data_IF_596066083449
#
_entry.id   IF_596066083449
#
_cell.length_a   1.000
_cell.length_b   1.000
_cell.length_c   1.000
_cell.angle_alpha   90.00
_cell.angle_beta   90.00
_cell.angle_gamma   90.00
#
_symmetry.space_group_name_H-M   'P 1'
#
loop_
_entity.id
_entity.type
_entity.pdbx_description
1 polymer ?
#
# COMPACT_ATOMS: atom_id res chain seq x y z
N UNK A 1 7.43 14.55 -18.25
CA UNK A 1 7.65 13.35 -18.42
C UNK A 1 6.40 12.38 -19.07
N UNK A 2 6.86 11.68 -19.87
CA UNK A 2 6.52 9.82 -19.78
C UNK A 2 5.93 9.62 -18.99
N UNK A 3 5.24 8.62 -18.28
CA UNK A 3 5.57 7.93 -16.82
C UNK A 3 4.55 6.98 -17.29
N UNK A 4 5.00 5.14 -17.42
CA UNK A 4 4.08 4.29 -17.11
C UNK A 4 3.55 3.97 -15.45
N UNK A 5 2.38 3.96 -14.82
CA UNK A 5 2.15 2.92 -13.94
C UNK A 5 2.16 1.38 -14.27
N UNK A 6 2.94 0.73 -13.87
CA UNK A 6 2.50 -1.13 -14.46
C UNK A 6 1.89 -1.43 -13.12
N UNK A 7 0.67 -2.22 -13.57
CA UNK A 7 -0.36 -2.70 -12.27
C UNK A 7 -0.74 -4.33 -12.57
N UNK A 8 -0.81 -4.67 -11.56
CA UNK A 8 -1.82 -6.16 -11.96
C UNK A 8 -3.04 -6.38 -12.48
N UNK A 9 -4.23 -5.40 -11.74
CA UNK A 9 -5.34 -5.22 -12.12
C UNK A 9 -5.49 -3.57 -11.86
N UNK A 10 -6.52 -2.60 -12.85
CA UNK A 10 -6.58 -1.70 -12.88
C UNK A 10 -8.67 -1.18 -13.31
N UNK A 11 -8.97 -0.40 -12.40
CA UNK A 11 -8.95 -0.03 -11.40
C UNK A 11 -9.18 -0.88 -9.82
N UNK A 12 -8.82 -1.04 -8.93
CA UNK A 12 -8.63 -1.88 -7.82
C UNK A 12 -9.50 -0.84 -6.23
N UNK A 13 -10.28 -1.15 -5.91
CA UNK A 13 -10.85 -0.42 -4.80
C UNK A 13 -10.44 -0.01 -3.80
N UNK A 14 -9.56 -1.01 -3.26
CA UNK A 14 -8.59 -1.41 -2.44
C UNK A 14 -7.39 -0.73 -2.47
N UNK A 15 -6.90 -0.10 -3.51
CA UNK A 15 -5.34 0.40 -3.94
C UNK A 15 -5.99 2.08 -4.01
N UNK A 16 -6.11 2.60 -3.11
CA UNK A 16 -6.52 4.10 -3.29
C UNK A 16 -5.80 5.17 -3.61
N UNK A 17 -4.43 4.19 -2.60
CA UNK A 17 -3.34 5.20 -2.95
C UNK A 17 -2.12 5.08 -4.15
N UNK A 18 -2.42 4.19 -4.81
CA UNK A 18 -2.29 3.90 -5.97
C UNK A 18 -2.76 4.78 -7.09
N UNK A 19 -4.15 5.05 -7.29
CA UNK A 19 -4.78 6.04 -8.15
C UNK A 19 -4.11 7.63 -7.37
N UNK A 20 -4.20 7.86 -5.58
CA UNK A 20 -3.64 8.92 -5.23
C UNK A 20 -2.14 9.35 -5.95
N UNK A 21 -1.41 8.20 -6.07
CA UNK A 21 0.21 8.70 -6.43
C UNK A 21 0.10 8.91 -8.22
N UNK A 22 -0.98 8.06 -8.81
CA UNK A 22 -1.00 8.20 -10.02
C UNK A 22 -1.80 9.93 -10.22
N UNK A 23 -2.39 10.59 -9.34
CA UNK A 23 -2.96 11.60 -9.74
C UNK A 23 -2.00 12.42 -9.14
N UNK A 24 -1.14 12.33 -8.12
CA UNK A 24 0.07 13.47 -7.98
C UNK A 24 0.81 13.73 -9.07
N UNK A 25 1.46 12.34 -9.92
CA UNK A 25 2.08 12.58 -10.93
C UNK A 25 1.31 13.79 -12.16
N UNK A 26 0.42 12.92 -12.07
CA UNK A 26 -0.45 13.92 -13.31
C UNK A 26 -0.72 15.50 -12.89
N UNK A 27 -0.75 15.90 -11.52
CA UNK A 27 -0.99 17.08 -10.93
C UNK A 27 0.53 18.09 -11.00
N UNK A 28 1.67 17.12 -11.00
CA UNK A 28 3.26 17.59 -11.17
C UNK A 28 2.98 17.81 -12.97
N UNK A 29 1.93 17.83 -13.59
CA UNK A 29 2.19 17.78 -15.34
C UNK A 29 2.69 16.84 -16.16
N UNK A 30 2.62 15.52 -15.32
CA UNK A 30 3.41 14.25 -16.13
C UNK A 30 2.52 13.49 -17.15
N UNK A 31 2.97 13.19 -18.34
CA UNK A 31 1.97 12.48 -19.09
C UNK A 31 1.85 11.16 -19.16
N UNK A 32 0.93 10.54 -17.89
CA UNK A 32 0.77 9.13 -17.29
C UNK A 32 0.42 8.42 -18.27
N UNK A 33 0.48 6.95 -18.34
CA UNK A 33 -0.29 5.63 -18.76
C UNK A 33 -0.31 4.74 -18.29
N UNK A 34 -1.44 4.03 -17.63
CA UNK A 34 -1.54 2.91 -17.26
C UNK A 34 -1.53 1.81 -17.71
N UNK A 35 -0.20 0.90 -16.97
CA UNK A 35 -0.46 -0.48 -18.46
C UNK A 35 -0.37 -1.40 -16.92
N UNK A 36 -1.92 -1.87 -17.58
CA UNK A 36 -3.04 -3.26 -16.42
C UNK A 36 -2.16 -4.80 -16.70
N UNK A 37 -2.43 -5.78 -16.13
CA UNK A 37 -2.67 -6.81 -16.56
C UNK A 37 -4.00 -7.21 -16.94
N UNK A 38 -5.18 -6.72 -16.05
CA UNK A 38 -6.26 -6.91 -16.08
C UNK A 38 -7.37 -5.41 -15.82
N UNK A 39 -7.68 -5.38 -16.78
CA UNK A 39 -8.07 -4.09 -16.99
C UNK A 39 -10.31 -4.47 -16.22
N UNK A 40 -10.99 -3.47 -14.64
CA UNK A 40 -12.12 -3.98 -14.58
C UNK A 40 -12.63 -3.05 -14.94
N UNK A 41 -14.06 -2.93 -16.33
CA UNK A 41 -14.74 -2.02 -16.66
C UNK A 41 -16.01 -1.68 -15.67
N UNK A 42 -15.74 -2.36 -14.42
CA UNK A 42 -17.49 -2.64 -14.22
C UNK A 42 -17.12 -1.76 -12.89
N UNK A 43 -15.62 -1.29 -12.68
CA UNK A 43 -15.47 -0.90 -11.28
C UNK A 43 -15.18 0.75 -11.88
N UNK A 44 -15.56 1.74 -11.04
CA UNK A 44 -16.15 3.64 -11.72
C UNK A 44 -14.20 3.91 -11.48
N UNK A 45 -13.63 4.54 -12.72
CA UNK A 45 -12.39 4.72 -12.97
C UNK A 45 -12.16 5.82 -12.20
N UNK A 46 -11.98 6.54 -11.44
CA UNK A 46 -11.42 7.88 -10.55
C UNK A 46 -10.34 8.63 -11.50
N UNK A 47 -9.70 8.03 -12.58
CA UNK A 47 -8.67 8.78 -13.48
C UNK A 47 -9.17 8.87 -14.81
N UNK A 48 -10.02 8.59 -14.75
CA UNK A 48 -10.96 8.02 -16.74
C UNK A 48 -10.75 9.46 -17.28
N UNK A 49 -10.52 9.41 -18.43
CA UNK A 49 -10.48 10.33 -19.41
C UNK A 49 -8.48 11.51 -18.68
N UNK A 50 -8.04 11.13 -17.88
CA UNK A 50 -6.80 11.31 -17.40
C UNK A 50 -5.55 11.09 -17.59
N UNK A 51 -5.96 9.63 -17.80
CA UNK A 51 -5.01 8.06 -18.34
C UNK A 51 -4.99 7.82 -19.45
N UNK A 52 -3.70 7.41 -20.25
CA UNK A 52 -3.68 6.85 -21.33
C UNK A 52 -3.80 5.35 -20.62
N UNK A 53 -5.03 4.08 -20.96
CA UNK A 53 -4.91 2.88 -20.70
C UNK A 53 -4.37 1.92 -21.71
N UNK A 54 -3.48 0.64 -21.42
CA UNK A 54 -2.79 -0.06 -22.09
C UNK A 54 -3.37 -1.07 -21.14
N UNK A 55 -4.25 -2.05 -21.67
CA UNK A 55 -4.37 -3.76 -21.16
C UNK A 55 -3.67 -4.41 -21.59
N UNK A 56 -3.33 -5.29 -21.18
CA UNK A 56 -2.54 -6.59 -21.41
C UNK A 56 -3.15 -7.47 -22.15
N UNK A 57 -3.91 -7.52 -20.82
CA UNK A 57 -5.17 -8.72 -21.60
C UNK A 57 -6.58 -8.00 -21.86
N UNK A 58 -6.81 -7.61 -22.61
CA UNK A 58 -7.81 -7.28 -23.34
C UNK A 58 -8.98 -8.67 -23.63
N UNK A 59 -9.93 -8.28 -23.11
CA UNK A 59 -11.49 -8.79 -23.35
C UNK A 59 -11.54 -8.71 -24.66
N UNK A 60 -11.61 -9.73 -25.82
CA UNK A 60 -11.89 -9.90 -27.07
C UNK A 60 -11.64 -8.83 -27.71
N UNK A 61 -10.69 -8.25 -28.64
CA UNK A 61 -11.07 -7.37 -29.55
C UNK A 61 -11.61 -7.51 -30.58
N UNK A 62 -13.22 -7.48 -31.00
CA UNK A 62 -13.89 -8.38 -32.19
C UNK A 62 -13.34 -8.14 -33.62
N UNK A 63 -12.58 -6.91 -34.06
CA UNK A 63 -11.85 -6.53 -34.97
C UNK A 63 -10.67 -6.99 -35.27
N UNK A 64 -9.89 -7.65 -35.14
CA UNK A 64 -8.56 -7.85 -35.42
C UNK A 64 -8.60 -9.46 -35.69
N UNK A 65 -8.13 -9.10 -37.37
CA UNK A 65 -7.98 -10.34 -38.02
C UNK A 65 -6.93 -11.29 -37.60
N UNK A 66 -7.54 -12.80 -37.03
CA UNK A 66 -6.42 -13.64 -36.77
C UNK A 66 -5.21 -14.02 -37.40
N UNK A 67 -5.45 -13.93 -39.23
CA UNK A 67 -4.02 -13.52 -39.57
C UNK A 67 -3.16 -12.13 -39.81
N UNK A 68 -3.49 -11.39 -39.07
CA UNK A 68 -3.22 -10.48 -39.02
C UNK A 68 -1.97 -10.21 -37.59
N UNK A 69 -2.49 -11.25 -36.58
CA UNK A 69 -1.94 -11.71 -35.41
C UNK A 69 -0.98 -12.49 -35.20
N UNK A 70 -1.14 -13.58 -36.46
CA UNK A 70 -0.36 -14.67 -37.13
C UNK A 70 0.85 -14.33 -37.26
N UNK A 71 1.05 -13.16 -38.48
CA UNK A 71 2.14 -12.56 -39.15
C UNK A 71 3.11 -11.33 -38.43
N UNK A 72 2.56 -11.05 -37.20
CA UNK A 72 2.63 -10.12 -36.73
C UNK A 72 3.55 -10.95 -35.52
N UNK A 73 2.96 -11.85 -34.80
CA UNK A 73 3.91 -13.03 -34.36
C UNK A 73 4.74 -13.80 -34.70
N UNK A 74 5.16 -14.28 -35.86
CA UNK A 74 6.28 -14.76 -36.66
C UNK A 74 7.37 -13.68 -36.46
N UNK A 75 7.02 -12.54 -36.80
CA UNK A 75 7.98 -11.58 -36.87
C UNK A 75 8.82 -11.34 -35.64
N UNK A 76 7.69 -10.68 -34.56
CA UNK A 76 8.29 -10.75 -33.10
C UNK A 76 8.84 -12.32 -32.57
N UNK A 77 8.20 -13.32 -32.60
CA UNK A 77 8.97 -14.32 -32.30
C UNK A 77 10.19 -14.88 -32.48
N UNK A 78 10.63 -14.42 -33.81
CA UNK A 78 12.09 -14.15 -34.58
C UNK A 78 13.20 -13.41 -34.10
N UNK A 79 12.52 -12.36 -33.14
CA UNK A 79 13.29 -11.79 -32.89
C UNK A 79 14.31 -12.53 -31.06
N UNK A 80 15.56 -12.03 -30.96
CA UNK A 80 16.33 -12.89 -30.20
C UNK A 80 16.13 -12.31 -28.68
N UNK A 81 15.84 -11.55 -28.91
CA UNK A 81 15.43 -10.62 -27.05
C UNK A 81 13.53 -11.53 -27.09
N UNK A 82 13.03 -11.42 -27.65
CA UNK A 82 11.40 -11.94 -27.32
C UNK A 82 11.57 -13.74 -27.25
N UNK A 83 12.50 -14.29 -27.84
CA UNK A 83 12.29 -15.55 -27.72
C UNK A 83 13.59 -16.24 -26.93
N UNK A 84 14.39 -15.49 -25.99
CA UNK A 84 15.16 -15.29 -25.05
C UNK A 84 14.64 -15.21 -23.43
N UNK A 85 13.84 -14.39 -23.86
CA UNK A 85 12.56 -13.89 -22.76
C UNK A 85 11.45 -15.07 -22.56
N UNK A 86 11.05 -15.31 -23.71
CA UNK A 86 10.00 -16.47 -23.39
C UNK A 86 10.42 -17.92 -22.92
N UNK A 87 12.04 -18.05 -23.30
CA UNK A 87 11.93 -19.62 -22.83
C UNK A 87 12.23 -18.90 -21.03
N UNK A 88 12.02 -17.72 -20.53
CA UNK A 88 12.39 -17.39 -19.06
C UNK A 88 11.01 -17.76 -18.70
N UNK A 89 10.22 -17.37 -19.41
CA UNK A 89 8.62 -17.09 -19.04
C UNK A 89 8.06 -18.76 -19.14
N UNK A 90 8.79 -19.21 -19.79
CA UNK A 90 8.30 -20.72 -19.47
C UNK A 90 8.98 -21.60 -18.57
N UNK A 91 9.97 -21.09 -18.66
CA UNK A 91 10.97 -21.31 -16.73
C UNK A 91 10.18 -21.41 -15.91
N UNK A 92 10.07 -20.02 -15.95
CA UNK A 92 9.19 -19.29 -14.30
C UNK A 92 7.62 -19.96 -14.33
N UNK A 93 6.78 -20.51 -15.60
CA UNK A 93 5.45 -20.93 -15.63
C UNK A 93 5.86 -22.64 -14.99
N UNK A 94 6.79 -23.28 -15.67
CA UNK A 94 7.04 -24.74 -14.75
C UNK A 94 7.56 -24.44 -13.14
N UNK A 95 7.94 -23.48 -13.05
CA UNK A 95 7.91 -22.98 -11.40
C UNK A 95 6.86 -22.57 -10.88
N UNK A 96 5.52 -23.03 -11.57
CA UNK A 96 4.58 -21.95 -10.60
C UNK A 96 4.15 -20.68 -11.16
N UNK A 97 5.05 -19.59 -11.93
CA UNK A 97 5.24 -18.88 -11.93
C UNK A 97 4.28 -18.33 -13.47
N UNK A 98 3.20 -18.30 -13.61
CA UNK A 98 2.72 -18.46 -14.99
C UNK A 98 1.91 -17.05 -15.99
N UNK A 99 2.02 -15.89 -14.86
CA UNK A 99 1.90 -14.62 -15.41
C UNK A 99 2.71 -13.89 -16.05
N UNK A 100 4.20 -13.62 -16.37
CA UNK A 100 4.95 -13.62 -17.43
C UNK A 100 4.57 -13.74 -19.15
N UNK A 101 4.71 -15.64 -18.80
CA UNK A 101 4.06 -16.33 -19.95
C UNK A 101 2.26 -15.83 -20.62
N UNK A 102 1.65 -15.53 -19.69
CA UNK A 102 0.34 -15.28 -19.79
C UNK A 102 0.46 -13.95 -20.43
N UNK A 103 1.40 -12.69 -20.20
CA UNK A 103 1.40 -11.56 -20.41
C UNK A 103 2.27 -11.43 -21.74
N UNK A 104 3.11 -12.11 -22.12
CA UNK A 104 3.86 -12.54 -23.34
C UNK A 104 2.76 -12.61 -24.41
N UNK A 105 2.06 -13.42 -24.12
CA UNK A 105 0.84 -14.32 -25.26
C UNK A 105 -0.11 -13.28 -25.51
N UNK A 106 -0.50 -12.48 -24.34
CA UNK A 106 -1.40 -10.88 -24.60
C UNK A 106 -1.08 -9.97 -25.38
N UNK A 107 0.35 -10.08 -25.54
CA UNK A 107 1.48 -9.03 -26.21
C UNK A 107 1.63 -9.49 -27.27
N UNK A 108 1.86 -9.97 -28.01
CA UNK A 108 2.55 -10.99 -29.70
C UNK A 108 1.92 -9.52 -30.42
N UNK A 109 3.15 -9.22 -31.14
CA UNK A 109 2.92 -7.98 -32.14
C UNK A 109 2.33 -6.91 -31.45
N UNK A 110 2.78 -7.08 -30.46
CA UNK A 110 1.91 -5.29 -29.52
C UNK A 110 3.65 -4.84 -29.01
N UNK A 111 3.71 -3.48 -29.38
CA UNK A 111 4.38 -2.39 -28.38
C UNK A 111 3.37 -1.53 -27.42
N UNK A 112 3.98 -1.46 -25.81
CA UNK A 112 3.07 -1.03 -24.99
C UNK A 112 2.95 0.03 -25.04
N UNK A 113 4.42 0.84 -25.64
CA UNK A 113 5.26 1.70 -25.52
C UNK A 113 6.44 2.19 -25.09
N UNK A 114 6.89 3.53 -25.37
CA UNK A 114 8.33 4.40 -24.43
C UNK A 114 8.09 4.99 -23.51
N UNK A 115 8.97 4.86 -22.43
CA UNK A 115 8.39 6.05 -21.46
C UNK A 115 9.57 6.59 -20.53
N UNK A 116 9.85 7.91 -20.41
CA UNK A 116 10.59 8.14 -19.41
C UNK A 116 11.26 7.09 -18.04
N UNK A 117 10.16 6.57 -17.47
CA UNK A 117 10.02 5.87 -16.86
C UNK A 117 8.64 4.69 -16.32
N UNK A 118 9.21 3.54 -16.30
CA UNK A 118 8.12 2.79 -15.66
C UNK A 118 7.93 2.78 -13.75
N UNK A 119 6.58 2.63 -13.59
CA UNK A 119 6.31 2.71 -11.89
C UNK A 119 5.55 1.63 -11.93
N UNK A 120 5.79 0.24 -11.50
CA UNK A 120 5.52 -0.70 -11.29
C UNK A 120 4.96 -0.98 -9.35
N UNK A 121 4.15 -1.16 -8.70
CA UNK A 121 3.45 -1.21 -7.88
C UNK A 121 3.37 -3.16 -7.68
N UNK A 122 4.24 -3.01 -6.18
CA UNK A 122 4.04 -4.55 -5.68
C UNK A 122 5.02 -5.15 -6.70
N UNK A 123 6.17 -6.06 -5.80
CA UNK A 123 6.68 -6.98 -6.52
C UNK A 123 7.09 -8.24 -7.95
N UNK A 124 5.82 -8.60 -7.72
CA UNK A 124 5.14 -9.20 -8.60
C UNK A 124 5.10 -8.65 -10.02
N UNK A 125 3.97 -7.49 -10.34
CA UNK A 125 4.08 -6.40 -11.70
C UNK A 125 5.68 -5.96 -11.62
N UNK A 126 6.46 -5.43 -11.04
CA UNK A 126 7.68 -5.29 -10.87
C UNK A 126 8.41 -6.18 -12.44
N UNK A 127 8.47 -7.40 -11.36
CA UNK A 127 8.63 -8.61 -12.41
C UNK A 127 8.06 -8.84 -13.65
N UNK A 128 6.99 -8.55 -13.73
CA UNK A 128 6.50 -9.02 -14.77
C UNK A 128 6.68 -7.36 -16.21
N UNK A 129 6.54 -6.06 -15.48
CA UNK A 129 7.37 -5.01 -16.49
C UNK A 129 8.33 -5.74 -16.79
N UNK A 130 9.72 -6.43 -16.20
CA UNK A 130 10.87 -6.52 -16.24
C UNK A 130 10.79 -7.38 -17.71
N UNK A 131 10.30 -8.87 -17.48
CA UNK A 131 9.95 -9.56 -18.27
C UNK A 131 9.12 -9.14 -20.10
N UNK A 132 8.26 -8.22 -20.21
CA UNK A 132 7.94 -7.36 -21.05
C UNK A 132 9.23 -6.14 -21.51
N UNK A 133 9.73 -5.59 -20.81
CA UNK A 133 10.98 -5.13 -21.27
C UNK A 133 12.12 -5.63 -21.57
N UNK A 134 12.61 -7.04 -21.38
CA UNK A 134 13.48 -7.63 -21.72
C UNK A 134 13.21 -7.96 -22.79
N UNK A 135 11.30 -8.55 -23.50
CA UNK A 135 10.76 -8.80 -24.77
C UNK A 135 11.06 -7.89 -25.98
N UNK A 136 10.91 -6.81 -25.38
CA UNK A 136 10.90 -5.17 -26.28
C UNK A 136 9.36 -4.86 -26.57
N UNK A 137 9.15 -5.69 -25.96
CA UNK A 137 7.56 -5.38 -25.48
C UNK A 137 6.97 -3.20 -24.85
N UNK A 138 7.85 -3.38 -24.16
CA UNK A 138 7.56 -2.09 -23.26
C UNK A 138 9.20 -1.23 -22.96
N UNK A 139 9.17 -0.39 -23.32
CA UNK A 139 10.52 0.30 -23.01
C UNK A 139 10.86 1.31 -22.17
N UNK A 140 11.74 1.27 -20.85
CA UNK A 140 11.59 2.51 -20.19
C UNK A 140 12.54 2.33 -18.94
N UNK A 141 13.27 2.78 -18.10
CA UNK A 141 13.74 2.23 -17.06
C UNK A 141 12.52 2.18 -15.85
N UNK A 142 12.99 0.98 -15.23
CA UNK A 142 12.01 0.39 -14.12
C UNK A 142 12.00 0.84 -12.52
N UNK A 143 11.20 1.39 -11.93
CA UNK A 143 11.04 1.93 -10.42
C UNK A 143 10.02 0.14 -9.64
N UNK A 144 10.49 -0.17 -8.69
CA UNK A 144 9.54 -1.11 -8.02
C UNK A 144 9.27 -0.87 -6.68
N UNK A 145 7.67 -0.31 -6.22
CA UNK A 145 7.32 -0.08 -4.81
C UNK A 145 7.33 -1.20 -4.54
N UNK A 146 7.60 -1.62 -3.29
CA UNK A 146 7.26 -2.55 -2.09
C UNK A 146 6.55 -2.01 -0.98
N UNK A 147 5.38 -2.99 -0.95
CA UNK A 147 4.21 -2.10 -0.34
C UNK A 147 4.11 -2.89 1.01
N UNK A 148 4.05 -4.14 1.13
CA UNK A 148 4.43 -5.48 2.95
C UNK A 148 3.96 -6.55 2.28
N UNK A 149 2.76 -7.15 1.78
CA UNK A 149 2.30 -8.56 1.49
C UNK A 149 3.63 -8.84 0.04
N UNK A 150 3.38 -8.31 -0.31
CA UNK A 150 4.69 -8.48 -1.92
C UNK A 150 6.13 -8.86 -1.29
N UNK A 151 6.21 -8.54 0.13
CA UNK A 151 7.82 -9.08 0.79
C UNK A 151 7.56 -9.90 1.90
N UNK A 152 6.05 -9.83 2.68
CA UNK A 152 5.96 -10.45 4.14
C UNK A 152 5.16 -11.92 4.19
N UNK A 153 3.90 -12.15 2.87
CA UNK A 153 3.54 -12.89 2.94
C UNK A 153 4.36 -14.31 2.69
N UNK A 154 4.11 -15.66 3.29
CA UNK A 154 5.09 -16.62 2.80
C UNK A 154 4.93 -17.50 1.68
N UNK A 155 3.57 -17.64 1.51
CA UNK A 155 3.66 -18.42 0.23
C UNK A 155 3.89 -17.89 -0.69
N UNK A 156 4.07 -16.48 -1.28
CA UNK A 156 4.39 -15.20 -2.16
C UNK A 156 6.05 -15.43 -2.32
N UNK A 157 6.36 -15.03 -1.31
CA UNK A 157 7.97 -15.08 -1.16
C UNK A 157 8.38 -16.07 -1.27
N UNK A 158 8.41 -17.47 -0.82
CA UNK A 158 8.96 -18.98 -1.61
C UNK A 158 8.57 -18.98 -2.74
N UNK A 159 7.44 -18.44 -3.75
CA UNK A 159 7.19 -18.41 -5.22
C UNK A 159 8.10 -16.97 -5.40
N UNK A 160 8.46 -15.85 -4.90
CA UNK A 160 8.89 -14.97 -6.20
C UNK A 160 10.55 -14.56 -5.25
N UNK A 161 11.02 -14.88 -4.81
CA UNK A 161 12.20 -14.86 -4.23
C UNK A 161 13.05 -14.80 -5.45
N UNK A 162 13.37 -16.09 -6.08
CA UNK A 162 13.83 -15.98 -6.99
C UNK A 162 13.74 -15.31 -8.43
N UNK A 163 12.83 -14.63 -8.72
CA UNK A 163 12.46 -14.05 -9.72
C UNK A 163 12.90 -12.34 -9.30
N UNK A 164 12.88 -11.76 -7.84
CA UNK A 164 13.24 -10.74 -7.09
C UNK A 164 14.28 -10.36 -7.10
N UNK A 165 15.68 -11.46 -7.07
CA UNK A 165 17.36 -11.72 -7.08
C UNK A 165 17.57 -10.98 -8.56
N UNK A 166 16.62 -11.90 -9.52
CA UNK A 166 16.57 -11.41 -11.32
C UNK A 166 16.26 -9.78 -11.46
N UNK A 167 14.80 -9.33 -10.23
CA UNK A 167 14.46 -8.06 -10.81
C UNK A 167 15.56 -7.00 -10.26
N UNK A 168 16.48 -7.42 -8.86
CA UNK A 168 16.98 -6.50 -8.45
C UNK A 168 18.24 -6.10 -9.01
N UNK A 169 18.75 -7.15 -9.87
CA UNK A 169 19.96 -7.13 -11.12
C UNK A 169 19.26 -6.45 -12.57
N UNK A 170 18.37 -6.09 -12.61
CA UNK A 170 17.69 -5.61 -13.81
C UNK A 170 17.18 -4.57 -13.74
N UNK A 171 16.72 -4.25 -12.93
CA UNK A 171 16.08 -2.57 -12.53
C UNK A 171 16.83 -1.39 -12.22
N UNK A 172 16.18 -0.44 -12.59
CA UNK A 172 17.08 0.57 -12.11
C UNK A 172 17.20 1.29 -10.45
N UNK A 173 15.80 1.05 -10.12
CA UNK A 173 15.41 1.79 -8.63
C UNK A 173 14.17 0.14 -8.02
N UNK A 174 14.80 0.66 -6.46
CA UNK A 174 13.55 -0.48 -5.48
C UNK A 174 13.07 0.31 -4.78
N UNK A 175 11.72 0.90 -4.46
CA UNK A 175 11.17 1.35 -3.72
C UNK A 175 10.62 1.23 -2.49
N UNK A 176 11.82 0.80 -1.81
CA UNK A 176 9.95 0.00 -0.20
C UNK A 176 9.43 1.38 0.54
N UNK A 177 8.33 1.18 1.04
CA UNK A 177 7.72 2.06 1.68
C UNK A 177 8.44 2.25 3.12
N UNK A 178 9.43 1.82 3.52
CA UNK A 178 10.23 1.49 4.65
C UNK A 178 11.36 0.92 5.04
N UNK A 179 12.18 1.59 6.15
CA UNK A 179 13.48 1.27 5.96
C UNK A 179 13.49 -0.27 6.72
N UNK A 180 12.59 -1.02 7.37
CA UNK A 180 12.23 -2.35 7.53
C UNK A 180 12.61 -2.67 6.62
N UNK A 181 11.57 -2.69 5.34
CA UNK A 181 11.70 -3.27 4.03
C UNK A 181 12.84 -3.17 2.83
N UNK A 182 13.58 -1.61 3.47
CA UNK A 182 15.21 -2.13 2.89
C UNK A 182 16.06 -2.79 3.21
N UNK A 183 16.05 -2.86 4.33
CA UNK A 183 16.70 -3.81 4.86
C UNK A 183 16.51 -5.62 4.80
N UNK A 184 14.96 -5.48 4.24
CA UNK A 184 14.71 -7.24 4.03
C UNK A 184 14.88 -7.36 2.47
N UNK A 185 15.29 -6.05 1.64
CA UNK A 185 15.64 -6.58 0.02
C UNK A 185 16.88 -6.46 0.19
N UNK A 186 17.44 -6.11 0.98
CA UNK A 186 19.13 -5.87 0.95
C UNK A 186 19.35 -7.06 1.80
N UNK A 187 18.73 -7.72 2.79
CA UNK A 187 19.04 -9.20 2.57
C UNK A 187 18.85 -10.54 1.58
N UNK A 188 17.85 -10.10 0.81
CA UNK A 188 17.50 -10.45 -0.29
C UNK A 188 18.77 -10.19 -1.30
N UNK A 189 19.62 -9.96 -1.12
CA UNK A 189 20.47 -9.23 -2.55
C UNK A 189 20.00 -7.85 -2.92
N UNK A 190 19.25 -7.03 -2.53
CA UNK A 190 19.32 -5.93 -3.27
C UNK A 190 20.71 -4.86 -3.83
N UNK A 191 21.27 -4.17 -4.22
CA UNK A 191 21.56 -3.04 -3.89
C UNK A 191 22.11 -2.28 -3.81
N UNK A 192 21.84 -1.85 -2.14
CA UNK A 192 21.49 -0.06 -1.83
C UNK A 192 21.77 0.74 -2.61
N UNK A 193 23.09 1.04 -3.40
CA UNK A 193 22.62 2.31 -4.37
C UNK A 193 21.52 2.29 -5.05
N UNK A 194 21.05 1.43 -5.31
CA UNK A 194 19.29 1.05 -5.92
C UNK A 194 18.32 1.33 -5.11
N UNK A 195 18.54 1.22 -3.96
CA UNK A 195 17.35 1.61 -3.06
C UNK A 195 17.07 2.71 -2.83
N UNK A 196 16.03 3.82 -2.65
CA UNK A 196 15.53 4.27 -2.16
C UNK A 196 13.97 4.97 -1.22
N UNK A 197 13.94 4.44 -0.44
CA UNK A 197 12.83 4.69 0.75
C UNK A 197 11.44 5.52 0.26
N UNK A 198 10.95 5.31 -0.66
CA UNK A 198 9.70 6.00 -0.55
C UNK A 198 8.52 5.81 0.18
N UNK A 199 8.03 6.24 0.96
CA UNK A 199 6.96 6.25 2.03
C UNK A 199 5.45 6.56 1.16
N UNK A 200 4.60 5.94 2.17
CA UNK A 200 3.08 5.89 1.70
C UNK A 200 3.50 7.33 2.45
N UNK A 201 1.48 8.58 1.58
CA UNK A 201 1.46 9.59 3.04
C UNK A 201 0.01 9.82 2.70
N UNK A 202 -0.46 10.92 2.73
CA UNK A 202 -1.80 11.47 3.21
C UNK A 202 -1.56 12.16 2.46
N UNK A 203 -2.97 13.00 2.22
CA UNK A 203 -3.32 14.27 1.67
C UNK A 203 -3.74 15.04 3.03
N UNK A 204 -2.38 16.20 3.07
CA UNK A 204 -2.91 17.74 4.33
C UNK A 204 -3.03 19.04 3.79
N UNK A 205 -4.13 19.27 4.29
CA UNK A 205 -4.41 20.56 3.96
C UNK A 205 -3.45 21.42 5.25
N UNK A 206 -1.92 22.10 5.08
CA UNK A 206 -1.11 22.50 5.96
C UNK A 206 -1.82 23.63 6.70
N UNK A 207 -3.20 24.68 5.44
CA UNK A 207 -3.96 25.57 6.20
C UNK A 207 -4.94 25.05 7.48
N UNK A 208 -5.57 23.66 7.35
CA UNK A 208 -6.29 23.05 8.49
C UNK A 208 -5.60 22.62 9.33
N UNK A 209 -5.31 22.97 10.56
CA UNK A 209 -4.22 22.46 11.40
C UNK A 209 -5.45 22.07 12.45
N UNK A 210 -5.59 20.92 12.81
CA UNK A 210 -6.33 21.08 14.15
C UNK A 210 -6.56 21.34 15.31
N UNK A 211 -7.66 21.27 16.13
CA UNK A 211 -7.34 21.26 17.36
C UNK A 211 -6.87 20.56 18.27
N UNK A 212 -5.55 20.70 19.06
CA UNK A 212 -4.56 19.98 19.73
C UNK A 212 -5.17 19.29 21.54
N UNK A 213 -5.83 20.73 21.88
CA UNK A 213 -6.36 21.29 23.12
C UNK A 213 -7.50 20.63 23.67
N UNK A 214 -8.38 19.75 22.53
CA UNK A 214 -9.32 19.27 23.21
C UNK A 214 -9.64 18.29 23.87
N UNK A 215 -10.16 18.31 25.21
CA UNK A 215 -10.16 17.45 26.39
C UNK A 215 -10.54 15.61 26.40
N UNK A 216 -9.73 15.21 26.50
CA UNK A 216 -10.49 13.72 26.59
C UNK A 216 -12.28 13.77 27.41
N UNK A 217 -12.67 12.49 26.72
CA UNK A 217 -13.83 12.66 27.31
C UNK A 217 -14.05 11.51 27.64
N UNK A 218 -15.56 11.85 28.41
CA UNK A 218 -15.66 10.57 29.43
C UNK A 218 -17.45 10.19 28.97
N UNK A 219 -17.60 8.96 28.75
CA UNK A 219 -16.45 7.93 27.90
C UNK A 219 -15.34 8.25 27.47
N UNK A 220 -14.26 7.26 26.79
CA UNK A 220 -13.28 7.61 26.37
C UNK A 220 -13.95 6.99 25.21
N UNK A 221 -13.40 7.65 23.95
CA UNK A 221 -14.18 7.62 22.65
C UNK A 221 -12.60 7.14 21.73
N UNK A 222 -12.69 5.92 21.42
CA UNK A 222 -11.18 4.94 21.06
C UNK A 222 -12.05 4.77 19.61
N UNK A 223 -11.70 4.68 18.52
CA UNK A 223 -12.14 4.56 17.36
C UNK A 223 -10.84 3.60 16.21
N UNK A 224 -11.10 2.44 15.49
CA UNK A 224 -10.57 1.56 14.73
C UNK A 224 -11.04 2.11 13.30
N UNK A 225 -10.64 2.25 12.39
CA UNK A 225 -10.62 2.30 10.64
C UNK A 225 -9.99 0.89 10.08
N UNK A 226 -9.88 0.40 9.85
CA UNK A 226 -9.66 -1.44 9.39
C UNK A 226 -10.32 -1.91 8.55
N UNK A 227 -10.02 -2.98 7.28
CA UNK A 227 -9.89 -4.24 6.87
C UNK A 227 -10.31 -5.25 7.63
N UNK A 228 -11.48 -5.77 8.22
CA UNK A 228 -11.45 -7.09 9.32
C UNK A 228 -10.50 -8.03 8.93
N UNK A 229 -9.61 -7.99 8.87
CA UNK A 229 -8.08 -8.88 8.81
C UNK A 229 -7.62 -9.34 9.92
N UNK A 230 -6.51 -10.53 10.18
CA UNK A 230 -5.95 -10.98 11.24
C UNK A 230 -4.77 -9.86 11.48
N UNK A 231 -4.49 -9.71 10.71
CA UNK A 231 -2.97 -8.56 10.81
C UNK A 231 -3.35 -7.00 11.10
N UNK A 232 -5.07 -7.01 11.31
CA UNK A 232 -4.85 -5.40 11.82
C UNK A 232 -5.43 -5.64 13.18
N UNK A 233 -5.38 -6.90 13.95
CA UNK A 233 -5.41 -7.10 15.30
C UNK A 233 -6.51 -6.36 16.21
N UNK A 234 -7.45 -6.25 14.90
CA UNK A 234 -8.87 -5.92 16.50
C UNK A 234 -9.27 -7.05 17.53
N UNK A 235 -9.28 -7.64 17.41
CA UNK A 235 -9.41 -9.09 18.43
C UNK A 235 -8.73 -8.74 19.66
N UNK A 236 -7.32 -8.04 19.54
CA UNK A 236 -6.77 -7.69 20.99
C UNK A 236 -7.27 -6.38 20.85
N UNK A 237 -7.77 -5.19 20.01
CA UNK A 237 -8.16 -4.09 20.62
C UNK A 237 -9.39 -4.68 21.45
N UNK A 238 -10.20 -5.07 21.07
CA UNK A 238 -11.61 -6.03 21.92
C UNK A 238 -11.49 -6.14 22.93
N UNK A 239 -10.04 -7.32 23.22
CA UNK A 239 -10.07 -7.74 24.48
C UNK A 239 -9.24 -6.53 24.86
N UNK A 240 -8.42 -5.51 25.21
CA UNK A 240 -7.80 -4.57 25.53
C UNK A 240 -8.90 -3.80 26.06
N UNK A 241 -10.01 -3.15 25.04
CA UNK A 241 -10.99 -2.66 25.84
C UNK A 241 -12.03 -2.98 27.09
N UNK A 242 -12.40 -4.68 26.55
CA UNK A 242 -13.00 -5.17 27.53
C UNK A 242 -12.26 -5.40 28.89
N UNK A 243 -11.04 -5.62 28.91
CA UNK A 243 -9.67 -5.05 30.34
C UNK A 243 -9.75 -4.14 31.37
N UNK A 244 -10.28 -2.89 30.29
CA UNK A 244 -9.91 -1.38 30.67
C UNK A 244 -10.19 -1.20 31.63
N UNK A 245 -10.34 -0.36 32.82
CA UNK A 245 -11.53 0.35 33.87
C UNK A 245 -11.55 1.48 33.35
N UNK A 246 -11.48 2.31 32.57
CA UNK A 246 -12.25 3.43 32.34
C UNK A 246 -13.14 2.95 31.36
N UNK A 247 -14.23 3.80 31.44
CA UNK A 247 -15.56 3.93 30.85
C UNK A 247 -15.35 4.07 29.24
N UNK A 248 -15.16 3.15 28.42
CA UNK A 248 -15.03 3.28 27.12
C UNK A 248 -15.71 3.69 26.13
N UNK A 249 -15.82 3.99 25.12
CA UNK A 249 -16.71 3.93 23.77
C UNK A 249 -16.43 3.63 22.95
N UNK A 250 -16.00 2.22 22.36
CA UNK A 250 -15.04 2.25 21.30
C UNK A 250 -15.92 1.53 19.56
N UNK A 251 -15.39 1.88 18.89
CA UNK A 251 -16.30 2.31 17.50
C UNK A 251 -15.35 1.68 16.27
N UNK A 252 -15.96 0.61 15.10
CA UNK A 252 -15.11 -0.33 14.62
C UNK A 252 -15.77 0.25 13.37
N UNK A 253 -14.96 0.56 12.33
CA UNK A 253 -15.26 0.91 11.09
C UNK A 253 -14.74 -0.14 10.39
N UNK A 254 -15.34 -0.69 9.02
CA UNK A 254 -14.81 -1.70 8.34
C UNK A 254 -15.29 -2.92 8.28
N UNK A 255 -14.97 -3.71 7.07
CA UNK A 255 -15.76 -4.96 6.94
C UNK A 255 -14.36 -5.94 6.69
N UNK A 256 -14.49 -7.37 6.61
CA UNK A 256 -13.59 -8.46 6.18
C UNK A 256 -14.12 -9.31 6.79
N UNK A 257 -13.27 -10.76 6.32
CA UNK A 257 -13.60 -12.28 6.73
C UNK A 257 -13.76 -12.54 7.94
N UNK A 258 -13.11 -11.50 8.45
CA UNK A 258 -13.29 -11.67 10.52
C UNK A 258 -14.37 -10.73 11.20
N UNK A 259 -15.13 -10.03 10.67
CA UNK A 259 -16.16 -9.75 11.36
C UNK A 259 -17.45 -10.03 11.85
N UNK A 260 -18.04 -11.64 11.78
CA UNK A 260 -18.61 -12.23 12.10
C UNK A 260 -17.83 -12.64 13.58
N UNK A 261 -16.71 -13.40 13.98
CA UNK A 261 -15.96 -13.69 14.93
C UNK A 261 -16.03 -12.43 15.37
N UNK A 262 -15.22 -11.16 15.22
CA UNK A 262 -14.97 -10.04 16.01
C UNK A 262 -16.45 -9.34 17.10
N UNK A 263 -17.27 -9.19 16.03
CA UNK A 263 -18.60 -9.47 16.59
C UNK A 263 -18.77 -9.90 17.63
N UNK A 264 -18.91 -11.82 17.53
CA UNK A 264 -19.07 -12.36 18.54
C UNK A 264 -18.28 -12.20 19.64
N UNK A 265 -16.72 -12.33 19.72
CA UNK A 265 -15.98 -11.38 20.57
C UNK A 265 -16.35 -10.26 21.31
N UNK A 266 -17.31 -9.51 20.66
CA UNK A 266 -17.31 -8.15 22.03
C UNK A 266 -18.77 -8.47 21.95
N UNK A 267 -19.53 -8.99 22.37
CA UNK A 267 -21.00 -9.06 22.91
C UNK A 267 -20.71 -8.82 24.27
N UNK A 268 -19.72 -9.84 25.16
CA UNK A 268 -19.50 -9.40 26.24
C UNK A 268 -19.24 -8.22 26.81
N UNK A 269 -18.98 -7.06 26.01
CA UNK A 269 -18.87 -5.83 26.31
C UNK A 269 -20.51 -5.15 26.20
N UNK A 270 -21.41 -5.75 25.38
CA UNK A 270 -22.73 -5.09 25.47
C UNK A 270 -22.27 -3.95 24.45
N UNK A 271 -23.00 -2.56 25.16
CA UNK A 271 -22.77 -1.47 24.22
C UNK A 271 -21.38 -0.48 23.78
N UNK A 272 -20.76 -1.08 24.61
CA UNK A 272 -19.27 -0.14 24.97
C UNK A 272 -18.83 -0.77 23.36
N UNK A 273 -18.77 -1.48 22.57
CA UNK A 273 -18.33 -1.82 21.56
C UNK A 273 -19.40 -2.31 20.48
N UNK A 274 -18.92 -1.00 19.08
CA UNK A 274 -20.20 -1.11 18.26
C UNK A 274 -19.12 -0.88 17.07
N UNK A 275 -19.78 -2.22 15.92
CA UNK A 275 -19.58 -2.21 14.69
C UNK A 275 -20.59 -1.32 13.72
N UNK A 276 -19.30 -0.14 13.17
CA UNK A 276 -20.55 0.45 12.01
C UNK A 276 -20.21 -0.06 10.41
N UNK A 277 -19.54 -1.09 10.26
CA UNK A 277 -19.78 -1.66 9.19
C UNK A 277 -18.85 -0.96 8.19
N UNK A 278 -18.67 -1.03 6.65
CA UNK A 278 -18.22 -0.15 5.97
C UNK A 278 -19.09 1.36 5.50
N UNK A 279 -17.90 2.28 5.52
CA UNK A 279 -18.81 3.64 5.75
C UNK A 279 -17.63 4.69 4.85
N UNK A 280 -18.45 5.69 3.95
CA UNK A 280 -17.78 6.75 2.97
C UNK A 280 -16.93 7.63 3.90
N UNK A 281 -15.94 7.42 3.18
CA UNK A 281 -14.81 8.71 3.18
C UNK A 281 -14.73 9.65 4.56
N UNK A 282 -16.05 10.43 4.20
CA UNK A 282 -16.16 11.61 4.94
C UNK A 282 -16.83 11.80 5.85
N UNK A 283 -17.16 10.22 6.43
CA UNK A 283 -18.06 9.72 7.51
C UNK A 283 -17.05 9.05 8.50
N UNK A 284 -15.76 8.92 7.70
CA UNK A 284 -14.40 8.41 8.60
C UNK A 284 -14.20 9.34 9.51
N UNK A 285 -13.91 10.30 8.48
CA UNK A 285 -13.32 11.39 8.76
C UNK A 285 -13.96 12.24 9.91
N UNK A 286 -15.34 12.21 9.85
CA UNK A 286 -16.40 12.95 10.85
C UNK A 286 -15.91 12.09 12.30
N UNK A 287 -15.49 10.64 12.40
CA UNK A 287 -15.89 9.66 13.15
C UNK A 287 -14.06 9.98 13.96
N UNK A 288 -13.29 10.57 13.32
CA UNK A 288 -11.95 10.53 13.56
C UNK A 288 -12.01 11.62 13.95
N UNK A 289 -12.43 12.77 13.90
CA UNK A 289 -12.52 14.48 14.37
C UNK A 289 -13.64 14.05 15.98
N UNK A 290 -14.36 13.31 16.07
CA UNK A 290 -15.12 13.04 16.93
C UNK A 290 -14.56 12.09 18.50
N UNK A 291 -13.39 11.51 18.15
CA UNK A 291 -12.43 10.50 18.75
C UNK A 291 -11.31 11.24 19.16
N UNK A 292 -11.08 10.55 20.55
CA UNK A 292 -10.39 10.62 21.41
C UNK A 292 -9.16 9.91 21.33
N UNK A 293 -8.54 8.45 21.11
CA UNK A 293 -7.95 7.87 20.80
C UNK A 293 -8.39 7.01 19.33
N UNK A 294 -7.39 6.84 18.36
CA UNK A 294 -7.30 6.18 17.36
C UNK A 294 -6.19 5.13 17.19
N UNK A 295 -6.93 3.32 17.92
CA UNK A 295 -6.59 2.81 18.11
C UNK A 295 -6.43 1.37 17.09
N UNK A 296 -4.73 1.09 16.71
CA UNK A 296 -4.75 -0.10 15.62
C UNK A 296 -3.54 -0.59 16.10
N UNK A 297 -3.89 -2.13 16.64
CA UNK A 297 -2.91 -2.94 17.20
C UNK A 297 -2.61 -3.89 16.40
N UNK A 298 -2.35 -3.42 15.45
CA UNK A 298 -1.74 -4.51 13.89
C UNK A 298 -0.89 -5.82 14.87
N UNK A 299 -0.82 -6.67 13.91
CA UNK A 299 0.40 -8.06 14.74
C UNK A 299 0.40 -8.65 12.78
N UNK A 300 1.66 -9.58 13.47
CA UNK A 300 2.22 -10.15 11.90
C UNK A 300 0.82 -11.45 11.89
N UNK A 301 0.18 -11.45 10.94
CA UNK A 301 -0.55 -13.19 10.67
C UNK A 301 -0.11 -13.83 10.21
N UNK A 302 -0.31 -14.95 10.75
CA UNK A 302 -0.44 -16.52 10.70
C UNK A 302 0.22 -16.65 8.94
N UNK A 303 -0.14 -16.44 8.29
CA UNK A 303 0.38 -16.58 6.99
C UNK A 303 2.00 -15.54 6.74
N UNK A 304 2.30 -15.11 7.73
CA UNK A 304 3.38 -13.86 7.71
C UNK A 304 3.14 -12.44 7.20
N UNK A 305 1.70 -12.25 6.67
CA UNK A 305 1.31 -10.85 6.20
C UNK A 305 1.50 -9.67 7.45
N UNK A 306 2.48 -8.82 6.91
CA UNK A 306 2.82 -7.54 7.95
C UNK A 306 1.51 -6.46 7.18
N UNK A 307 1.51 -5.58 7.96
CA UNK A 307 1.51 -4.01 7.36
C UNK A 307 2.87 -3.44 6.82
N UNK A 308 2.42 -2.72 5.87
CA UNK A 308 3.50 -1.93 5.95
C UNK A 308 3.34 -0.44 7.17
N UNK A 309 3.13 0.16 6.45
CA UNK A 309 2.89 1.72 7.42
C UNK A 309 1.54 2.30 7.17
N UNK A 310 0.42 1.92 8.17
CA UNK A 310 -1.11 2.19 7.68
C UNK A 310 -1.41 3.33 7.49
N UNK A 311 -1.93 3.63 6.46
CA UNK A 311 -2.69 4.77 6.23
C UNK A 311 -3.29 5.64 7.33
N UNK A 312 -4.43 4.60 7.75
CA UNK A 312 -5.19 5.39 8.79
C UNK A 312 -4.49 5.76 10.03
N UNK A 313 -3.59 5.29 10.11
CA UNK A 313 -2.96 6.05 11.37
C UNK A 313 -2.29 7.16 10.93
N UNK A 314 -1.39 7.68 9.72
CA UNK A 314 -1.67 8.89 9.26
C UNK A 314 -2.86 9.86 9.51
N UNK A 315 -3.83 9.31 8.44
CA UNK A 315 -4.89 10.25 8.86
C UNK A 315 -5.77 10.38 10.18
N UNK A 316 -5.41 9.43 11.38
CA UNK A 316 -5.47 9.96 12.34
C UNK A 316 -4.51 10.93 13.19
N UNK A 317 -3.28 10.95 12.95
CA UNK A 317 -2.56 11.90 13.31
C UNK A 317 -2.41 13.23 12.18
N UNK A 318 -3.22 13.25 11.31
CA UNK A 318 -3.40 14.19 10.35
C UNK A 318 -4.66 15.30 10.94
N UNK A 319 -5.34 14.69 11.53
CA UNK A 319 -6.61 14.86 12.18
C UNK A 319 -6.09 15.33 13.48
N UNK A 320 -5.27 15.13 14.42
CA UNK A 320 -5.11 15.82 15.28
C UNK A 320 -5.31 14.71 16.49
N UNK A 321 -5.89 13.24 16.67
CA UNK A 321 -6.43 12.46 17.08
C UNK A 321 -5.12 11.56 18.01
N UNK A 322 -4.81 11.70 19.03
CA UNK A 322 -4.12 10.54 19.71
C UNK A 322 -3.86 9.29 18.99
N UNK A 323 -3.22 8.91 18.56
CA UNK A 323 -2.72 7.19 17.69
C UNK A 323 -1.94 6.44 19.13
N UNK A 324 -2.82 5.13 19.23
CA UNK A 324 -2.22 3.66 19.74
C UNK A 324 -2.34 2.88 19.73
N UNK A 325 -0.89 2.00 18.88
CA UNK A 325 -0.56 1.00 18.06
C UNK A 325 0.19 -0.04 18.56
N UNK A 326 0.87 -1.01 18.12
CA UNK A 326 1.48 -1.62 18.62
C UNK A 326 3.39 -1.67 17.44
N UNK A 327 3.91 -1.60 18.21
CA UNK A 327 5.57 -2.00 18.08
C UNK A 327 5.93 -3.24 16.52
N UNK A 328 4.64 -2.90 15.84
CA UNK A 328 4.62 -3.69 14.32
C UNK A 328 5.33 -2.92 13.34
N UNK A 329 6.01 -3.97 12.43
CA UNK A 329 6.54 -3.73 10.92
C UNK A 329 7.21 -2.38 10.68
N UNK A 330 6.88 -1.81 10.33
CA UNK A 330 6.81 0.00 9.60
C UNK A 330 6.23 0.58 10.60
N UNK A 331 5.64 0.29 11.74
CA UNK A 331 4.98 1.24 12.47
C UNK A 331 5.23 2.15 13.32
N UNK A 332 6.70 1.53 13.77
CA UNK A 332 7.87 2.51 15.01
C UNK A 332 8.60 3.63 14.31
N UNK A 333 8.49 3.57 13.10
CA UNK A 333 8.72 4.35 11.96
C UNK A 333 7.78 5.81 11.89
N UNK A 334 6.89 5.48 12.27
CA UNK A 334 5.81 6.64 12.10
C UNK A 334 5.50 7.40 13.37
N UNK A 335 5.74 6.15 14.23
CA UNK A 335 4.81 6.65 15.90
C UNK A 335 6.46 6.50 16.75
N UNK A 336 6.86 7.08 17.34
CA UNK A 336 8.03 7.42 17.90
C UNK A 336 7.16 7.12 19.44
N UNK A 337 7.23 6.11 20.57
CA UNK A 337 6.45 5.87 21.37
C UNK A 337 6.86 7.04 22.72
N UNK A 338 5.44 7.24 23.23
CA UNK A 338 5.96 8.71 23.90
C UNK A 338 6.03 10.18 23.87
N UNK A 339 6.50 9.98 22.08
CA UNK A 339 7.06 11.19 21.66
C UNK A 339 5.76 11.83 20.27
N UNK A 340 5.36 10.83 19.71
CA UNK A 340 4.06 11.23 18.48
C UNK A 340 3.03 10.16 18.73
N UNK A 341 3.28 9.57 19.87
CA UNK A 341 1.88 8.60 19.98
C UNK A 341 2.14 7.51 20.96
N UNK A 342 1.76 6.37 20.96
CA UNK A 342 1.74 5.52 21.99
C UNK A 342 1.95 3.92 21.39
N UNK A 343 2.71 3.09 21.69
CA UNK A 343 3.03 1.99 20.85
C UNK A 343 2.85 0.71 22.28
N UNK A 344 2.47 -0.33 22.62
CA UNK A 344 2.12 -1.38 22.81
C UNK A 344 2.90 -2.47 22.39
N UNK A 345 3.01 -3.90 22.49
CA UNK A 345 3.68 -5.01 21.98
C UNK A 345 2.35 -6.09 21.26
N UNK A 346 2.86 -5.94 19.97
CA UNK A 346 2.18 -7.33 19.46
C UNK A 346 1.13 -8.24 20.44
N UNK A 347 -0.54 -8.59 20.34
CA UNK A 347 -1.20 -9.10 20.94
C UNK A 347 -1.32 -9.08 22.52
N UNK A 348 -0.76 -7.97 22.92
CA UNK A 348 -0.88 -7.51 24.25
C UNK A 348 -1.98 -6.83 24.37
N UNK A 349 -3.38 -7.16 25.14
CA UNK A 349 -4.73 -7.09 25.51
C UNK A 349 -4.49 -6.06 26.86
N UNK A 350 -3.31 -6.17 27.63
CA UNK A 350 -3.08 -5.96 29.05
C UNK A 350 -2.49 -4.81 28.64
N UNK A 351 -1.82 -4.41 27.97
CA UNK A 351 -1.27 -3.06 27.44
C UNK A 351 -1.95 -2.17 26.92
N UNK A 352 -3.08 -2.67 25.96
CA UNK A 352 -3.93 -1.69 25.58
C UNK A 352 -5.20 -1.11 26.51
N UNK A 353 -5.25 -2.48 27.40
CA UNK A 353 -6.28 -1.87 28.42
C UNK A 353 -5.45 -1.16 29.68
N UNK A 354 -4.14 -0.93 30.01
CA UNK A 354 -3.23 -0.51 30.77
C UNK A 354 -3.55 1.18 30.30
N UNK A 355 -2.48 1.32 28.53
CA UNK A 355 -2.61 2.40 28.11
C UNK A 355 -3.65 3.72 27.99
N UNK A 356 -5.17 2.52 27.66
CA UNK A 356 -6.24 3.74 27.93
C UNK A 356 -6.54 4.00 28.93
N UNK A 357 -6.15 3.35 30.17
CA UNK A 357 -6.33 3.16 31.57
C UNK A 357 -5.34 4.91 32.08
N UNK A 358 -4.52 4.73 31.87
CA UNK A 358 -4.01 6.16 31.79
C UNK A 358 -3.76 7.22 31.19
N UNK A 359 -5.16 7.17 29.76
CA UNK A 359 -5.21 8.06 29.12
C UNK A 359 -6.26 8.61 29.74
N UNK A 360 -7.48 7.81 30.22
CA UNK A 360 -8.60 8.54 30.65
C UNK A 360 -8.43 8.97 32.42
N UNK A 361 -7.26 8.50 32.82
CA UNK A 361 -6.84 9.06 34.10
C UNK A 361 -6.06 11.15 34.32
N UNK A 362 -5.71 11.09 33.08
CA UNK A 362 -5.20 12.06 32.42
C UNK A 362 -3.42 12.20 32.90
N UNK A 363 -2.54 11.18 32.65
CA UNK A 363 -1.68 10.38 32.98
C UNK A 363 -0.66 10.75 32.03
N UNK A 364 -1.24 11.18 30.70
CA UNK A 364 -0.72 11.28 29.43
C UNK A 364 -0.60 12.55 28.94
N UNK A 365 0.08 13.21 28.46
CA UNK A 365 0.21 14.65 27.92
C UNK A 365 -0.68 14.09 26.08
N UNK A 366 -1.72 14.41 26.50
CA UNK A 366 -2.47 13.81 24.85
C UNK A 366 -2.11 15.21 24.08
N UNK A 367 -1.76 16.85 24.35
CA UNK A 367 -1.71 17.67 23.51
C UNK A 367 -0.16 17.80 22.79
N UNK A 368 0.14 17.44 23.78
CA UNK A 368 1.96 17.37 23.72
C UNK A 368 2.43 15.97 22.24
N UNK A 369 1.72 14.80 22.90
CA UNK A 369 1.54 13.87 21.51
C UNK A 369 0.95 13.91 20.40
N UNK A 370 -0.36 14.86 20.03
CA UNK A 370 -1.24 15.06 19.37
C UNK A 370 -0.09 16.21 18.21
N UNK A 371 0.13 17.35 18.23
CA UNK A 371 0.99 18.49 17.98
C UNK A 371 2.30 17.56 16.83
N UNK A 372 2.99 16.76 18.16
CA UNK A 372 4.08 15.73 17.36
C UNK A 372 3.92 14.92 16.36
N UNK A 373 2.55 14.23 16.69
CA UNK A 373 1.64 13.37 15.85
C UNK A 373 1.10 14.00 14.65
N UNK A 374 1.06 15.06 14.68
CA UNK A 374 0.60 16.18 12.83
C UNK A 374 1.94 16.84 12.26
N UNK A 375 2.79 17.40 13.41
CA UNK A 375 4.22 17.51 12.83
C UNK A 375 5.09 16.66 11.72
N UNK A 376 4.83 15.11 12.57
CA UNK A 376 5.75 14.09 12.08
C UNK A 376 4.88 13.75 10.33
N UNK A 377 3.25 13.72 10.69
CA UNK A 377 2.86 13.61 9.31
C UNK A 377 3.16 14.36 8.19
N UNK A 378 3.13 15.59 8.54
CA UNK A 378 3.02 16.81 7.67
C UNK A 378 4.74 16.90 7.59
N UNK A 379 5.35 16.65 8.41
CA UNK A 379 6.67 16.68 7.57
C UNK A 379 7.48 15.61 6.96
N UNK A 380 6.90 14.33 7.18
CA UNK A 380 8.03 12.91 6.45
C UNK A 380 6.29 12.09 5.53
N UNK A 381 5.41 12.71 5.68
CA UNK A 381 4.23 11.53 5.30
C UNK A 381 3.00 12.48 4.45
N UNK A 382 3.62 13.49 3.99
CA UNK A 382 2.60 14.21 3.19
C UNK A 382 2.82 14.28 1.59
N UNK A 383 1.75 13.89 1.18
CA UNK A 383 1.85 13.05 -0.44
C UNK A 383 2.75 14.27 -1.35
N UNK A 384 2.04 15.75 -1.14
CA UNK A 384 2.98 16.75 -2.02
C UNK A 384 4.11 16.62 -2.37
N UNK A 385 4.75 16.15 -0.54
CA UNK A 385 6.66 15.78 -0.27
C UNK A 385 6.49 14.91 -1.26
N UNK A 386 5.76 13.81 -1.23
CA UNK A 386 6.04 11.93 -1.34
C UNK A 386 6.15 12.33 -3.21
N UNK A 387 5.06 12.73 -3.70
CA UNK A 387 4.95 12.62 -5.38
C UNK A 387 6.38 14.08 -5.57
N UNK A 388 6.64 14.74 -5.45
CA UNK A 388 7.68 15.40 -5.35
C UNK A 388 9.45 14.58 -5.40
N UNK A 389 9.30 13.56 -4.52
CA UNK A 389 10.27 12.33 -4.35
C UNK A 389 10.18 11.64 -5.04
N UNK A 390 8.94 11.19 -5.70
CA UNK A 390 9.30 10.55 -6.56
C UNK A 390 9.54 10.81 -7.86
N UNK A 391 8.97 12.18 -8.34
CA UNK A 391 9.17 12.76 -9.61
C UNK A 391 10.82 13.18 -9.88
N UNK A 392 11.44 12.97 -8.60
CA UNK A 392 12.99 13.19 -8.60
C UNK A 392 13.63 11.72 -8.63
N UNK A 393 12.83 10.96 -8.09
CA UNK A 393 14.02 9.66 -8.37
C UNK A 393 13.23 8.93 -9.95
N UNK A 394 12.26 9.85 -10.73
CA UNK A 394 11.53 9.49 -11.89
C UNK A 394 13.03 10.09 -13.25
N UNK A 395 13.28 11.64 -12.17
CA UNK A 395 14.19 11.99 -13.27
C UNK A 395 15.36 11.87 -13.53
N UNK A 396 15.92 11.00 -12.34
CA UNK A 396 17.36 10.78 -12.50
C UNK A 396 17.23 9.34 -13.19
N UNK A 397 16.42 8.65 -13.05
CA UNK A 397 16.38 7.14 -13.96
C UNK A 397 16.43 7.67 -15.56
N UNK A 398 15.56 8.87 -15.49
CA UNK A 398 15.81 9.35 -17.32
C UNK A 398 17.40 9.81 -17.45
N UNK A 399 17.95 10.45 -17.12
CA UNK A 399 19.11 11.22 -17.12
C UNK A 399 20.56 10.33 -17.23
N UNK A 400 20.00 9.38 -16.78
CA UNK A 400 20.94 7.76 -16.22
C UNK A 400 20.54 7.04 -17.38
N UNK A 401 19.89 7.25 -18.37
CA UNK A 401 20.31 6.58 -19.72
C UNK A 401 21.14 7.28 -20.69
#
# INVERSE_FOLDING_TARGET
>A
MRIAFFLAAYPVLSETFVIRQIRGMIDLGHEVTVVTGKYHPDVADPLAGKVQLRAIRTARDPHRSIMGRIGRGATAILGSRFRNTLIRAIKAAKGGYHAPLADLAGTIGRHLGSYDAIIAHFGPPGVRAEFLRSAGVIDGPIATIFHGLDITEIALIQQMKPFYQQLFARTERLLPISNLWRERLMGWGADDARITVLRMGVDIDEAAVPSFDAPIQSPLRVLSVARLVEKKGIAYAIDGVARAKADIRYQVIGTGPLEQELQAAARPSGDAIAFLGPQPHGRVFAELERSDVFLLPSVTAANGDMEGIPVSLMEAMAKGVLVLATRHSGIPELIEDGVCGLLVDERDGDGIAATLDRIARGEVDVVALRRAAFAKVVNDYNNRKLDRQLEAVVAAMKAGR
#
